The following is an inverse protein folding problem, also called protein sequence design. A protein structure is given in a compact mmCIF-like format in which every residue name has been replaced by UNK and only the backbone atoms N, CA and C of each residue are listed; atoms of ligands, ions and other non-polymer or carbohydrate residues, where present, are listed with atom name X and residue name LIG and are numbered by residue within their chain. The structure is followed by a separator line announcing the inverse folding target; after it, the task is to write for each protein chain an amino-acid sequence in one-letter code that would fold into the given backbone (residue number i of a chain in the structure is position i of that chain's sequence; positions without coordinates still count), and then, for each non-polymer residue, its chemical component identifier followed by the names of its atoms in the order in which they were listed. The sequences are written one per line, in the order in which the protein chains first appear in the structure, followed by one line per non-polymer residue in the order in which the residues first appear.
data_IF_130395785366
#
_entry.id   IF_130395785366
#
_cell.length_a   1.000
_cell.length_b   1.000
_cell.length_c   1.000
_cell.angle_alpha   90.00
_cell.angle_beta   90.00
_cell.angle_gamma   90.00
#
_symmetry.space_group_name_H-M   'P 1'
#
loop_
_entity.id
_entity.type
_entity.pdbx_description
1 polymer ?
#
# COMPACT_ATOMS: atom_id res chain seq x y z
N UNK A 1 21.23 14.01 26.09
CA UNK A 1 20.75 13.69 24.84
C UNK A 1 19.21 12.35 25.22
N UNK A 2 17.97 12.30 24.86
CA UNK A 2 17.07 11.43 25.70
C UNK A 2 17.34 10.57 24.27
N UNK A 3 17.63 9.19 25.16
CA UNK A 3 17.46 8.24 24.45
C UNK A 3 16.08 7.45 24.35
N UNK A 4 15.79 7.41 22.70
CA UNK A 4 14.45 6.87 22.74
C UNK A 4 14.42 4.98 22.31
N UNK A 5 14.13 4.50 23.42
CA UNK A 5 14.03 3.23 23.26
C UNK A 5 12.84 2.68 22.40
N UNK A 6 12.96 1.69 21.59
CA UNK A 6 11.66 0.98 21.25
C UNK A 6 10.85 0.82 22.04
N UNK A 7 9.19 0.36 21.59
CA UNK A 7 8.54 -0.05 22.74
C UNK A 7 8.18 -1.33 22.53
N UNK A 8 8.17 -2.03 23.39
CA UNK A 8 7.47 -3.63 22.96
C UNK A 8 5.93 -3.22 22.67
N UNK A 9 5.42 -4.48 21.80
CA UNK A 9 4.22 -4.16 21.03
C UNK A 9 3.16 -4.22 21.95
N UNK A 10 3.38 -4.23 22.87
CA UNK A 10 2.06 -4.55 24.08
C UNK A 10 1.94 -3.07 24.75
N UNK A 11 3.07 -2.26 24.91
CA UNK A 11 3.26 -0.68 25.10
C UNK A 11 2.56 0.27 23.71
N UNK A 12 3.17 -0.30 22.80
CA UNK A 12 2.20 0.01 21.08
C UNK A 12 1.07 0.00 21.09
N UNK A 13 -0.01 -0.84 21.60
CA UNK A 13 -1.50 -0.90 21.92
C UNK A 13 -2.11 0.06 23.13
N UNK A 14 -1.44 -0.57 24.48
CA UNK A 14 -1.63 0.78 25.29
C UNK A 14 -1.32 2.17 24.97
N UNK A 15 -0.43 2.21 24.14
CA UNK A 15 0.19 3.88 23.41
C UNK A 15 -1.27 4.41 22.26
N UNK A 16 -1.85 3.77 21.58
CA UNK A 16 -3.04 3.99 20.66
C UNK A 16 -4.34 4.04 21.57
N UNK A 17 -4.29 3.14 22.64
CA UNK A 17 -5.58 3.24 23.68
C UNK A 17 -5.55 4.85 24.24
N UNK A 18 -4.63 5.27 24.83
CA UNK A 18 -3.80 6.43 25.91
C UNK A 18 -4.12 7.30 24.90
N UNK A 19 -4.17 7.44 23.13
CA UNK A 19 -4.02 8.39 22.00
C UNK A 19 -5.79 8.48 21.96
N UNK A 20 -6.85 7.63 22.64
CA UNK A 20 -8.02 7.70 21.77
C UNK A 20 -8.44 6.75 21.39
N UNK A 21 -7.58 6.10 20.71
CA UNK A 21 -8.38 4.59 20.00
C UNK A 21 -9.04 3.63 20.51
N UNK A 22 -10.17 3.49 20.31
CA UNK A 22 -11.30 2.65 21.32
C UNK A 22 -10.73 1.22 21.04
N UNK A 23 -10.55 0.20 21.85
CA UNK A 23 -10.60 -0.89 21.85
C UNK A 23 -11.98 -2.11 22.61
N UNK A 24 -12.32 -3.03 21.77
CA UNK A 24 -14.06 -3.48 22.37
C UNK A 24 -13.63 -4.50 23.62
N UNK A 25 -12.42 -3.86 24.42
CA UNK A 25 -12.32 -4.60 25.52
C UNK A 25 -11.16 -3.70 26.69
N UNK A 26 -11.66 -4.11 28.06
CA UNK A 26 -10.35 -3.06 28.64
C UNK A 26 -9.39 -3.75 28.97
N UNK A 27 -8.10 -2.70 28.35
CA UNK A 27 -6.84 -3.18 28.28
C UNK A 27 -5.78 -3.28 29.58
N UNK A 28 -6.89 -2.75 30.59
CA UNK A 28 -6.20 -2.67 32.25
C UNK A 28 -6.72 -4.50 33.03
N UNK A 29 -7.50 -4.76 32.38
CA UNK A 29 -8.17 -6.13 32.74
C UNK A 29 -8.40 -7.42 32.12
N UNK A 30 -7.87 -7.07 30.81
CA UNK A 30 -8.17 -8.17 30.17
C UNK A 30 -6.97 -9.17 30.64
N UNK A 31 -7.58 -11.06 30.21
CA UNK A 31 -6.74 -11.95 30.32
C UNK A 31 -5.67 -12.10 29.40
N UNK A 32 -4.61 -12.34 29.63
CA UNK A 32 -3.34 -12.71 28.43
C UNK A 32 -3.73 -14.08 27.21
N UNK A 33 -5.05 -14.68 27.85
CA UNK A 33 -5.56 -15.94 26.85
C UNK A 33 -6.75 -15.28 26.04
N UNK A 34 -7.47 -14.15 25.73
CA UNK A 34 -8.09 -13.23 25.10
C UNK A 34 -7.88 -13.29 24.12
N UNK A 35 -8.71 -14.16 23.08
CA UNK A 35 -8.55 -14.40 21.74
C UNK A 35 -8.27 -12.79 20.88
N UNK A 36 -9.39 -11.48 21.43
CA UNK A 36 -9.28 -10.67 20.34
C UNK A 36 -7.82 -9.79 20.47
N UNK A 37 -7.68 -9.38 22.16
CA UNK A 37 -6.20 -9.16 22.53
C UNK A 37 -5.40 -9.61 21.87
N UNK A 38 -5.09 -11.13 21.69
CA UNK A 38 -3.99 -11.59 21.28
C UNK A 38 -4.13 -11.45 19.73
N UNK A 39 -5.31 -11.11 19.15
CA UNK A 39 -5.12 -10.92 17.54
C UNK A 39 -4.88 -9.66 17.29
N UNK A 40 -5.26 -8.49 17.94
CA UNK A 40 -4.58 -7.24 18.04
C UNK A 40 -3.04 -7.02 18.05
N UNK A 41 -3.04 -7.84 18.82
CA UNK A 41 -1.21 -7.84 18.95
C UNK A 41 -0.65 -8.35 17.91
N UNK A 42 -0.82 -9.69 17.63
CA UNK A 42 -0.38 -10.10 16.52
C UNK A 42 -0.38 -8.95 15.53
N UNK A 43 -1.65 -8.38 15.37
CA UNK A 43 -1.66 -7.19 14.04
C UNK A 43 -0.58 -5.96 14.34
N UNK A 44 -0.64 -5.86 15.18
CA UNK A 44 0.62 -4.71 15.43
C UNK A 44 1.55 -5.24 15.40
N UNK A 45 2.56 -6.36 15.78
CA UNK A 45 3.59 -7.15 15.42
C UNK A 45 3.85 -7.16 13.72
N UNK A 46 2.99 -7.52 13.14
CA UNK A 46 2.66 -7.97 12.05
C UNK A 46 3.07 -6.08 11.07
N UNK A 47 2.18 -5.82 11.14
CA UNK A 47 2.00 -4.46 10.85
C UNK A 47 2.60 -3.30 10.84
N UNK A 48 3.36 -3.13 12.10
CA UNK A 48 3.70 -1.92 12.82
C UNK A 48 2.95 -0.72 13.46
N UNK A 49 3.41 -0.25 14.25
CA UNK A 49 2.77 1.07 14.97
C UNK A 49 2.79 1.96 14.11
N UNK A 50 3.90 2.41 13.62
CA UNK A 50 4.14 3.39 13.01
C UNK A 50 2.95 3.28 11.92
N UNK A 51 3.05 2.57 10.17
CA UNK A 51 2.08 2.29 9.52
C UNK A 51 0.60 2.54 10.25
N UNK A 52 0.21 1.72 11.23
CA UNK A 52 -1.05 1.79 11.40
C UNK A 52 -1.34 3.15 12.50
N UNK A 53 -0.48 3.78 12.31
CA UNK A 53 -0.28 5.29 12.96
C UNK A 53 -0.81 5.75 11.71
N UNK A 54 -0.12 5.97 10.84
CA UNK A 54 -0.14 6.67 9.11
C UNK A 54 -1.68 6.98 9.03
N UNK A 55 -2.64 5.32 8.73
CA UNK A 55 -3.69 5.01 8.67
C UNK A 55 -4.54 5.88 9.46
N UNK A 56 -4.31 5.95 10.90
CA UNK A 56 -5.15 6.80 12.05
C UNK A 56 -5.18 7.96 11.72
N UNK A 57 -4.18 8.78 11.01
CA UNK A 57 -3.70 10.49 11.13
C UNK A 57 -5.05 11.00 10.34
N UNK A 58 -5.95 10.60 9.54
CA UNK A 58 -7.26 11.25 9.50
C UNK A 58 -8.15 11.57 10.48
N UNK A 59 -8.04 10.76 11.56
CA UNK A 59 -8.82 10.81 12.68
C UNK A 59 -8.21 11.26 14.16
N UNK A 60 -6.95 12.17 13.92
CA UNK A 60 -6.03 13.00 15.07
C UNK A 60 -6.65 14.17 15.11
N UNK A 61 -7.03 14.53 16.13
CA UNK A 61 -7.21 16.26 16.08
C UNK A 61 -6.64 16.41 17.72
N UNK A 62 -7.22 17.55 17.90
CA UNK A 62 -6.07 18.21 19.12
C UNK A 62 -5.93 17.70 20.68
N UNK A 63 -7.14 16.82 20.46
CA UNK A 63 -7.11 15.37 22.18
C UNK A 63 -6.77 14.69 21.66
N UNK A 64 -6.55 14.13 20.73
CA UNK A 64 -6.16 12.46 20.19
C UNK A 64 -7.04 12.45 18.90
N UNK A 65 -7.20 10.60 19.13
CA UNK A 65 -7.75 9.89 17.44
C UNK A 65 -9.64 9.96 18.72
N UNK A 66 -10.57 10.30 17.20
CA UNK A 66 -11.67 10.79 17.81
C UNK A 66 -12.15 9.77 16.85
N UNK A 67 -13.53 8.38 17.59
CA UNK A 67 -14.55 8.03 17.08
C UNK A 67 -13.53 7.05 15.66
N UNK A 68 -12.91 6.02 16.58
CA UNK A 68 -11.40 5.43 15.78
C UNK A 68 -11.65 4.32 16.42
N UNK A 69 -11.96 2.98 16.72
CA UNK A 69 -11.86 1.57 16.78
C UNK A 69 -10.82 1.11 16.66
N UNK A 70 -9.61 0.69 16.91
CA UNK A 70 -8.90 -0.75 16.37
C UNK A 70 -8.73 -1.53 14.91
N UNK A 71 -9.86 -2.09 15.48
CA UNK A 71 -10.93 -2.91 14.39
C UNK A 71 -11.25 -2.14 12.76
N UNK A 72 -11.76 -0.90 13.40
CA UNK A 72 -11.89 0.01 12.18
C UNK A 72 -10.59 0.55 11.17
N UNK A 73 -9.40 0.56 12.24
CA UNK A 73 -8.37 1.16 12.09
C UNK A 73 -7.68 0.22 10.94
N UNK A 74 -7.64 -0.95 10.92
CA UNK A 74 -7.23 -2.28 10.83
C UNK A 74 -7.84 -2.87 9.46
N UNK A 75 -9.07 -2.62 9.35
CA UNK A 75 -9.90 -2.73 8.26
C UNK A 75 -9.69 -1.56 7.01
N UNK A 76 -9.58 -0.20 7.91
CA UNK A 76 -9.14 0.91 6.44
C UNK A 76 -7.78 0.25 5.84
N UNK A 77 -6.34 -0.11 6.80
CA UNK A 77 -5.72 -0.71 6.12
C UNK A 77 -5.49 -1.77 5.34
N UNK A 78 -6.50 -3.16 5.20
CA UNK A 78 -6.45 -3.94 4.65
C UNK A 78 -7.18 -3.52 3.57
N UNK A 79 -8.45 -2.77 3.73
CA UNK A 79 -9.29 -2.15 2.47
C UNK A 79 -8.36 -1.50 1.43
N UNK A 80 -7.56 -0.67 1.78
CA UNK A 80 -6.49 0.24 0.87
C UNK A 80 -5.49 -0.83 0.38
N UNK A 81 -4.91 -2.10 1.27
CA UNK A 81 -4.51 -2.64 0.60
C UNK A 81 -4.56 -3.30 -0.67
N UNK A 82 -5.65 -4.17 -0.14
CA UNK A 82 -6.80 -4.70 -1.50
C UNK A 82 -7.04 -3.93 -2.59
N UNK A 83 -7.24 -2.70 -2.32
CA UNK A 83 -7.47 -1.97 -3.35
C UNK A 83 -6.44 -1.89 -4.39
N UNK A 84 -5.05 -1.21 -3.92
CA UNK A 84 -3.54 -1.46 -4.04
C UNK A 84 -3.90 -2.58 -5.02
N UNK A 85 -3.60 -3.75 -4.28
CA UNK A 85 -3.70 -4.63 -5.23
C UNK A 85 -4.02 -5.32 -6.46
N UNK A 86 -5.67 -4.97 -6.35
CA UNK A 86 -6.30 -4.92 -7.48
C UNK A 86 -6.07 -3.89 -8.48
N UNK A 87 -5.46 -3.30 -8.16
CA UNK A 87 -4.97 -1.53 -9.46
C UNK A 87 -3.78 -2.08 -9.83
N UNK A 88 -3.28 -2.85 -9.01
CA UNK A 88 -2.00 -3.43 -10.11
C UNK A 88 -2.02 -4.60 -10.48
N UNK A 89 -3.01 -5.47 -10.60
CA UNK A 89 -3.29 -6.30 -11.45
C UNK A 89 -3.99 -6.04 -12.75
N UNK A 90 -5.02 -4.95 -12.54
CA UNK A 90 -5.58 -4.42 -13.67
C UNK A 90 -4.81 -3.72 -14.60
N UNK A 91 -3.30 -2.56 -13.71
CA UNK A 91 -2.53 -2.04 -14.83
C UNK A 91 -1.79 -3.68 -15.43
N UNK A 92 -0.94 -4.35 -15.08
CA UNK A 92 -0.51 -5.80 -15.50
C UNK A 92 -1.18 -6.57 -16.43
N UNK A 93 -2.47 -6.36 -16.26
CA UNK A 93 -3.79 -6.83 -17.36
C UNK A 93 -3.54 -6.45 -18.94
N UNK A 94 -3.67 -4.78 -18.25
CA UNK A 94 -3.74 -3.63 -19.48
C UNK A 94 -2.28 -3.63 -20.41
N UNK A 95 -0.98 -3.86 -19.77
CA UNK A 95 -0.17 -3.35 -19.93
C UNK A 95 0.12 -4.79 -20.53
N UNK A 96 0.06 -6.40 -20.45
CA UNK A 96 0.11 -7.50 -20.76
C UNK A 96 -0.58 -7.43 -22.25
N UNK A 97 -1.83 -7.26 -22.45
CA UNK A 97 -2.89 -6.59 -23.51
C UNK A 97 -2.04 -5.76 -24.57
N UNK A 98 -1.78 -4.70 -23.95
CA UNK A 98 -0.69 -3.61 -24.81
C UNK A 98 0.49 -4.21 -25.80
N UNK A 99 0.92 -5.10 -24.83
CA UNK A 99 2.61 -5.49 -25.58
C UNK A 99 2.24 -6.50 -26.47
N UNK A 100 1.24 -7.63 -26.08
CA UNK A 100 0.88 -8.55 -27.06
C UNK A 100 0.50 -7.83 -28.56
N UNK A 101 -0.36 -6.67 -28.16
CA UNK A 101 -1.16 -6.44 -29.54
C UNK A 101 -0.06 -5.81 -30.13
N UNK A 102 0.64 -4.81 -29.83
CA UNK A 102 1.85 -4.28 -30.38
C UNK A 102 2.57 -4.87 -31.41
N UNK A 103 3.43 -6.29 -30.49
CA UNK A 103 4.08 -6.93 -30.76
C UNK A 103 3.52 -7.53 -32.18
N UNK A 104 2.65 -8.02 -32.32
CA UNK A 104 1.54 -8.40 -33.46
C UNK A 104 1.36 -7.69 -34.31
N UNK A 105 1.02 -6.67 -34.14
CA UNK A 105 0.84 -5.33 -35.36
C UNK A 105 2.35 -5.14 -35.83
N UNK A 106 3.34 -4.80 -35.09
CA UNK A 106 4.97 -4.56 -35.51
C UNK A 106 5.43 -5.83 -35.95
N UNK A 107 5.28 -6.73 -35.90
CA UNK A 107 5.55 -7.92 -36.19
C UNK A 107 5.00 -8.78 -37.80
N UNK A 108 3.31 -8.16 -37.78
CA UNK A 108 2.86 -8.72 -39.35
C UNK A 108 3.64 -7.35 -40.14
N UNK A 109 3.57 -6.45 -39.58
CA UNK A 109 4.12 -5.52 -40.62
C UNK A 109 5.58 -5.12 -41.15
N UNK A 110 6.03 -5.68 -40.42
CA UNK A 110 7.73 -5.67 -40.19
C UNK A 110 8.73 -6.40 -40.61
N UNK A 111 8.00 -7.75 -39.95
CA UNK A 111 8.67 -8.92 -40.07
C UNK A 111 8.72 -9.45 -38.45
N UNK A 112 9.12 -9.94 -37.88
CA UNK A 112 9.62 -11.02 -36.62
C UNK A 112 10.58 -10.19 -35.87
N UNK A 113 11.57 -9.33 -35.97
CA UNK A 113 12.53 -8.82 -35.34
C UNK A 113 11.90 -7.07 -36.07
N UNK A 114 11.01 -6.60 -36.32
CA UNK A 114 10.97 -5.43 -37.01
C UNK A 114 10.20 -4.06 -35.92
N UNK A 115 10.07 -5.06 -34.69
CA UNK A 115 10.00 -3.81 -33.42
C UNK A 115 11.10 -3.62 -32.45
N UNK A 116 12.29 -4.47 -33.15
CA UNK A 116 13.82 -3.76 -32.48
C UNK A 116 14.10 -2.55 -33.34
N UNK A 117 13.56 -2.12 -34.79
CA UNK A 117 13.88 -1.26 -35.57
C UNK A 117 13.01 -0.01 -34.87
N UNK A 118 13.61 0.74 -34.08
CA UNK A 118 12.67 1.76 -33.72
C UNK A 118 11.84 3.02 -34.70
N UNK A 119 13.37 3.37 -35.46
CA UNK A 119 13.38 4.65 -36.76
C UNK A 119 11.93 3.64 -37.65
N UNK A 120 11.81 2.54 -37.64
CA UNK A 120 10.51 1.97 -38.82
C UNK A 120 8.88 2.53 -37.68
N UNK A 121 8.70 2.23 -36.61
CA UNK A 121 7.46 2.26 -36.28
C UNK A 121 7.38 3.27 -34.90
N UNK A 122 8.46 4.17 -34.61
CA UNK A 122 8.48 5.33 -33.94
C UNK A 122 7.56 6.60 -35.25
N UNK A 123 7.23 7.66 -34.30
CA UNK A 123 6.52 8.78 -34.95
C UNK A 123 8.23 9.68 -35.59
N UNK A 124 8.22 9.70 -36.73
CA UNK A 124 8.93 10.00 -37.59
C UNK A 124 8.78 11.75 -38.64
N UNK A 125 7.19 11.92 -38.42
CA UNK A 125 6.84 13.03 -38.63
C UNK A 125 7.03 14.14 -37.16
N UNK A 126 7.85 15.09 -37.29
CA UNK A 126 7.83 16.41 -36.44
C UNK A 126 9.13 15.94 -35.60
N UNK A 127 9.32 16.63 -34.13
CA UNK A 127 9.86 16.52 -33.23
C UNK A 127 9.90 15.24 -32.68
N UNK A 128 11.24 14.39 -32.27
CA UNK A 128 11.33 13.07 -31.46
C UNK A 128 12.67 12.62 -31.36
N UNK A 129 12.82 13.18 -29.92
CA UNK A 129 13.85 13.14 -29.23
C UNK A 129 15.24 11.58 -29.31
N UNK A 130 13.95 10.87 -29.87
CA UNK A 130 14.86 9.28 -29.45
C UNK A 130 15.12 9.33 -30.80
N UNK A 131 14.55 10.08 -31.96
CA UNK A 131 15.55 9.79 -33.42
C UNK A 131 16.85 10.88 -33.58
N UNK A 132 18.31 10.63 -33.25
CA UNK A 132 19.35 11.42 -33.85
C UNK A 132 19.14 11.50 -35.23
N UNK A 133 18.38 13.33 -35.82
CA UNK A 133 18.39 13.69 -37.30
C UNK A 133 19.95 13.74 -37.54
N UNK A 134 20.88 13.03 -38.32
CA UNK A 134 21.52 13.45 -39.19
C UNK A 134 21.31 13.92 -40.62
#
# INVERSE_FOLDING_TARGET
MKEYKQLEYVDQLKLFHARGIEFGYNLEDISENDKKYQKDLLTISTLGYYQLKDYAYPYFSESGYNNLTFSKLVSRYYRDKRLRNAVEHAIEDIETTLNTKIAFLLGNRFGSFGYLDFNKWCQTTGYNKYIIRR
#
